data_IF_939513182087
#
_entry.id   IF_939513182087
#
_cell.length_a   1.000
_cell.length_b   1.000
_cell.length_c   1.000
_cell.angle_alpha   90.00
_cell.angle_beta   90.00
_cell.angle_gamma   90.00
#
_symmetry.space_group_name_H-M   'P 1'
#
loop_
_entity.id
_entity.type
_entity.pdbx_description
1 polymer ?
#
# COMPACT_ATOMS: atom_id res chain seq x y z
N UNK A 1 -10.72 29.01 1.26
CA UNK A 1 -11.83 28.11 1.70
C UNK A 1 -10.39 26.57 2.44
N UNK A 2 -10.38 26.87 3.78
CA UNK A 2 -10.03 25.73 3.97
C UNK A 2 -9.97 24.19 3.61
N UNK A 3 -9.28 23.61 2.79
CA UNK A 3 -9.82 22.36 2.03
C UNK A 3 -9.98 21.27 3.02
N UNK A 4 -11.25 20.74 3.51
CA UNK A 4 -11.38 19.74 4.50
C UNK A 4 -11.92 18.60 3.49
N UNK A 5 -11.15 17.30 4.15
CA UNK A 5 -10.66 16.06 3.21
C UNK A 5 -11.99 15.08 3.59
N UNK A 6 -13.05 15.65 4.30
CA UNK A 6 -14.20 14.82 4.33
C UNK A 6 -15.14 15.22 3.78
N UNK A 7 -15.65 16.97 3.69
CA UNK A 7 -16.16 17.42 2.52
C UNK A 7 -15.95 16.97 0.92
N UNK A 8 -14.77 16.81 0.63
CA UNK A 8 -14.00 16.82 -0.76
C UNK A 8 -14.44 15.09 -0.79
N UNK A 9 -14.68 14.27 -0.24
CA UNK A 9 -15.23 12.82 -0.13
C UNK A 9 -16.24 12.89 -0.34
N UNK A 10 -17.29 13.30 0.37
CA UNK A 10 -18.31 13.63 0.07
C UNK A 10 -19.02 14.12 -1.16
N UNK A 11 -18.54 14.99 -1.35
CA UNK A 11 -18.92 15.63 -2.37
C UNK A 11 -18.40 15.03 -3.76
N UNK A 12 -17.14 14.11 -3.99
CA UNK A 12 -16.80 13.49 -4.79
C UNK A 12 -18.04 11.96 -4.83
N UNK A 13 -18.58 11.52 -3.82
CA UNK A 13 -19.62 10.62 -3.78
C UNK A 13 -20.86 10.58 -4.20
N UNK A 14 -21.31 12.41 -4.27
CA UNK A 14 -22.20 13.04 -4.69
C UNK A 14 -23.58 12.51 -3.90
N UNK A 15 -23.18 12.77 -2.52
CA UNK A 15 -23.76 12.57 -1.37
C UNK A 15 -24.15 13.75 0.07
N UNK A 16 -25.56 13.49 -0.09
CA UNK A 16 -25.30 14.64 1.06
C UNK A 16 -24.89 14.37 2.45
N UNK A 17 -24.89 15.56 3.55
CA UNK A 17 -24.58 15.15 4.69
C UNK A 17 -25.30 14.68 5.55
N UNK A 18 -26.64 14.46 5.29
CA UNK A 18 -27.11 13.35 6.02
C UNK A 18 -26.94 12.09 5.50
N UNK A 19 -27.07 11.87 4.51
CA UNK A 19 -26.14 10.26 4.22
C UNK A 19 -25.19 9.87 4.50
N UNK A 20 -24.49 10.79 4.42
CA UNK A 20 -23.24 10.50 4.76
C UNK A 20 -22.98 9.92 6.50
N UNK A 21 -24.03 10.63 7.22
CA UNK A 21 -24.16 10.92 8.92
C UNK A 21 -24.79 9.46 9.11
N UNK A 22 -25.58 8.85 8.34
CA UNK A 22 -26.41 7.41 8.42
C UNK A 22 -24.98 6.60 8.11
N UNK A 23 -24.31 6.57 7.03
CA UNK A 23 -23.27 5.71 7.03
C UNK A 23 -22.49 5.47 7.88
N UNK A 24 -21.87 6.48 8.58
CA UNK A 24 -21.20 6.64 9.76
C UNK A 24 -22.01 6.35 10.86
N UNK A 25 -22.77 6.18 11.15
CA UNK A 25 -23.64 6.02 12.52
C UNK A 25 -23.76 7.78 13.48
N UNK A 26 -23.44 8.45 12.33
CA UNK A 26 -23.42 9.59 13.57
C UNK A 26 -25.03 10.54 13.09
N UNK A 27 -24.98 11.50 13.29
CA UNK A 27 -26.04 12.95 13.09
C UNK A 27 -25.50 14.25 11.89
N UNK A 28 -26.71 14.38 11.34
CA UNK A 28 -26.05 15.42 10.20
C UNK A 28 -25.08 17.03 11.05
N UNK A 29 -25.44 16.61 11.81
CA UNK A 29 -25.17 18.03 12.60
C UNK A 29 -23.31 17.80 13.11
N UNK A 30 -23.30 16.52 13.20
CA UNK A 30 -22.00 16.20 13.60
C UNK A 30 -20.91 16.42 12.17
N UNK A 31 -21.73 15.74 11.12
CA UNK A 31 -21.07 15.77 9.63
C UNK A 31 -21.00 17.30 9.24
N UNK A 32 -21.68 17.95 9.59
CA UNK A 32 -21.36 19.30 9.31
C UNK A 32 -20.21 19.96 9.88
N UNK A 33 -20.50 19.71 11.58
CA UNK A 33 -19.05 20.38 12.12
C UNK A 33 -17.85 19.89 11.38
N UNK A 34 -17.96 18.40 11.81
CA UNK A 34 -16.51 17.66 11.26
C UNK A 34 -15.88 18.43 9.81
N UNK A 35 -17.03 18.72 8.91
CA UNK A 35 -16.47 19.29 7.72
C UNK A 35 -16.34 20.65 8.10
N UNK A 36 -16.43 21.64 8.78
CA UNK A 36 -15.88 23.25 8.95
C UNK A 36 -15.14 23.17 10.24
N UNK A 37 -14.06 22.21 10.17
CA UNK A 37 -12.94 22.13 11.28
C UNK A 37 -13.43 22.36 13.02
N UNK A 38 -14.59 22.19 13.10
CA UNK A 38 -15.17 22.56 14.53
C UNK A 38 -14.46 21.64 15.56
N UNK A 39 -14.37 20.55 15.32
CA UNK A 39 -14.52 19.88 15.97
C UNK A 39 -13.40 18.61 15.92
N UNK A 40 -12.74 17.56 17.32
CA UNK A 40 -12.41 16.65 17.20
C UNK A 40 -13.11 15.69 16.60
N UNK A 41 -12.29 14.86 15.48
CA UNK A 41 -13.37 13.75 14.59
C UNK A 41 -13.07 12.49 16.18
N UNK A 42 -14.42 11.89 16.57
CA UNK A 42 -13.87 10.70 16.84
C UNK A 42 -13.73 9.36 16.35
N UNK A 43 -12.83 8.53 16.98
CA UNK A 43 -12.39 7.76 16.40
C UNK A 43 -13.08 6.79 15.81
N UNK A 44 -14.38 6.46 16.11
CA UNK A 44 -15.27 5.56 15.46
C UNK A 44 -15.85 6.06 14.41
N UNK A 45 -16.48 7.33 14.19
CA UNK A 45 -16.38 8.11 12.99
C UNK A 45 -15.43 8.16 11.42
N UNK A 46 -14.25 7.95 12.57
CA UNK A 46 -12.95 8.46 11.69
C UNK A 46 -12.74 6.97 11.07
N UNK A 47 -12.51 5.61 11.54
CA UNK A 47 -12.70 4.48 11.40
C UNK A 47 -13.94 4.29 10.60
N UNK A 48 -15.21 4.56 10.36
CA UNK A 48 -16.30 4.26 9.50
C UNK A 48 -15.93 5.26 8.30
N UNK A 49 -15.58 6.43 8.27
CA UNK A 49 -15.65 7.08 6.93
C UNK A 49 -14.16 6.35 6.00
N UNK A 50 -13.06 6.25 7.09
CA UNK A 50 -12.01 5.26 6.49
C UNK A 50 -12.59 3.93 5.30
N UNK A 51 -14.06 3.25 6.13
CA UNK A 51 -14.02 1.52 4.95
C UNK A 51 -15.01 2.59 4.38
N UNK A 52 -16.15 3.58 4.55
CA UNK A 52 -16.80 3.77 3.75
C UNK A 52 -16.29 4.44 2.21
N UNK A 53 -15.57 5.39 2.32
CA UNK A 53 -14.78 6.16 1.37
C UNK A 53 -13.79 5.28 0.85
N UNK A 54 -13.08 4.19 1.67
CA UNK A 54 -12.15 3.06 1.24
C UNK A 54 -10.62 4.18 1.22
N UNK A 55 -10.55 4.76 2.21
CA UNK A 55 -9.43 5.34 2.03
C UNK A 55 -8.52 5.60 3.53
N UNK A 56 -7.37 5.73 3.82
CA UNK A 56 -6.67 5.70 4.69
C UNK A 56 -7.55 7.44 5.71
N UNK A 57 -6.94 6.70 7.46
CA UNK A 57 -7.64 8.00 8.33
C UNK A 57 -6.77 9.12 8.19
N UNK A 58 -5.07 9.08 7.62
CA UNK A 58 -4.25 9.82 7.57
C UNK A 58 -4.67 10.96 6.28
N UNK A 59 -5.30 10.13 5.38
CA UNK A 59 -5.84 10.79 3.98
C UNK A 59 -7.06 11.61 4.63
N UNK A 60 -7.77 11.05 5.36
CA UNK A 60 -8.69 11.92 6.10
C UNK A 60 -8.62 13.00 7.03
N UNK A 61 -7.86 12.69 7.49
CA UNK A 61 -6.95 13.88 8.43
C UNK A 61 -5.97 15.06 7.71
N UNK A 62 -5.51 14.75 6.62
CA UNK A 62 -5.24 15.27 5.86
C UNK A 62 -3.55 15.38 6.04
N UNK A 63 -2.90 14.47 6.93
CA UNK A 63 -1.83 13.97 6.76
C UNK A 63 -0.76 13.60 5.54
N UNK A 64 -1.34 12.82 4.77
CA UNK A 64 -0.88 12.40 3.62
C UNK A 64 -2.02 12.79 2.41
N UNK A 65 -1.70 13.30 1.29
CA UNK A 65 -2.31 13.92 0.08
C UNK A 65 -2.10 12.05 -0.88
N UNK A 66 -2.12 11.20 -0.47
CA UNK A 66 -1.95 9.65 -0.91
C UNK A 66 -3.06 9.18 -0.91
N UNK A 67 -4.20 9.41 -1.77
CA UNK A 67 -5.32 8.69 -2.02
C UNK A 67 -5.56 7.52 -2.21
N UNK A 68 -4.83 6.56 -1.25
CA UNK A 68 -4.75 4.94 -1.37
C UNK A 68 -5.53 4.70 -0.82
N UNK A 69 -6.28 3.05 -1.44
CA UNK A 69 -7.24 2.37 -0.25
C UNK A 69 -6.28 1.50 0.23
N UNK A 70 -7.26 0.91 1.43
CA UNK A 70 -6.36 0.33 2.34
C UNK A 70 -5.57 -1.25 1.86
N UNK A 71 -6.16 -1.81 0.85
CA UNK A 71 -5.55 -2.75 0.31
C UNK A 71 -4.40 -2.15 -0.60
N UNK A 72 -4.50 -1.10 -1.16
CA UNK A 72 -2.86 -0.71 -1.63
C UNK A 72 -1.96 -0.24 -0.70
N UNK A 73 -2.28 0.09 0.64
CA UNK A 73 -1.84 0.55 1.72
C UNK A 73 -0.94 -0.78 2.19
N UNK A 74 -1.89 -1.65 3.17
CA UNK A 74 -2.00 -3.48 3.15
C UNK A 74 -0.76 -4.08 2.17
N UNK A 75 -1.09 -4.20 1.04
CA UNK A 75 0.33 -4.45 0.10
C UNK A 75 1.60 -4.19 -0.11
N UNK A 76 1.36 -2.66 0.20
CA UNK A 76 3.00 -2.03 0.31
C UNK A 76 3.44 -2.16 1.04
N UNK A 77 2.80 -2.03 2.78
CA UNK A 77 3.28 -2.28 3.98
C UNK A 77 3.66 -3.48 4.24
N UNK A 78 3.42 -4.89 3.61
CA UNK A 78 3.49 -6.15 3.58
C UNK A 78 4.89 -6.37 3.15
N UNK A 79 5.08 -5.76 1.56
CA UNK A 79 6.52 -6.18 0.71
C UNK A 79 7.46 -4.98 1.91
N UNK A 80 7.06 -3.96 1.83
CA UNK A 80 7.55 -3.16 2.81
C UNK A 80 8.41 -3.88 3.87
N UNK A 81 7.47 -4.73 4.97
CA UNK A 81 8.02 -5.04 5.83
C UNK A 81 8.78 -6.50 6.19
N UNK A 82 8.70 -7.57 4.74
CA UNK A 82 9.02 -7.91 4.68
C UNK A 82 11.09 -7.85 4.28
N UNK A 83 10.82 -6.39 3.87
CA UNK A 83 12.23 -6.33 3.06
C UNK A 83 12.77 -4.86 4.17
N UNK A 84 12.20 -4.79 5.55
CA UNK A 84 12.29 -3.68 6.23
C UNK A 84 13.44 -3.81 6.64
N UNK A 85 14.51 -5.19 7.50
CA UNK A 85 15.26 -5.68 8.02
C UNK A 85 16.69 -5.22 7.30
N UNK A 86 16.19 -5.95 6.69
CA UNK A 86 17.07 -6.26 4.96
C UNK A 86 17.94 -4.55 4.48
N UNK A 87 16.70 -3.97 4.15
CA UNK A 87 16.88 -2.06 3.61
C UNK A 87 17.80 -1.41 4.89
N UNK A 88 17.50 -1.65 6.49
CA UNK A 88 17.91 -1.07 7.41
C UNK A 88 19.19 -1.57 7.74
N UNK A 89 19.22 -3.05 7.67
CA UNK A 89 21.10 -3.19 7.36
C UNK A 89 22.09 -2.62 6.57
N UNK A 90 21.00 -2.58 5.18
CA UNK A 90 21.63 -2.09 3.96
C UNK A 90 21.97 -0.63 4.53
N UNK A 91 21.48 0.37 4.86
CA UNK A 91 22.05 1.47 5.24
C UNK A 91 22.95 2.16 5.77
N UNK A 92 22.82 1.05 6.81
CA UNK A 92 24.05 0.82 7.75
C UNK A 92 25.67 0.56 7.64
N UNK A 93 25.52 -0.07 6.37
CA UNK A 93 26.86 -0.42 5.85
C UNK A 93 27.86 0.62 4.86
N UNK A 94 28.77 0.56 5.13
CA UNK A 94 29.81 1.29 4.27
C UNK A 94 29.22 1.28 2.96
N UNK A 95 30.07 2.33 2.08
CA UNK A 95 29.83 2.18 0.70
C UNK A 95 30.21 1.11 0.05
N UNK A 96 31.45 0.75 0.31
CA UNK A 96 32.01 -0.83 -0.28
C UNK A 96 31.72 -1.80 0.37
N UNK A 97 30.50 -2.06 1.17
CA UNK A 97 29.98 -3.22 1.67
C UNK A 97 28.77 -3.07 1.00
N UNK A 98 27.88 -2.23 0.63
CA UNK A 98 27.28 -1.44 -0.26
C UNK A 98 27.05 -2.22 -1.56
N UNK A 99 28.11 -1.91 -2.21
CA UNK A 99 28.90 -2.50 -3.67
C UNK A 99 28.84 -3.75 -3.56
N UNK A 100 29.03 -4.12 -2.62
CA UNK A 100 29.49 -5.72 -2.28
C UNK A 100 28.07 -6.56 -2.30
N UNK A 101 27.25 -6.50 -1.38
CA UNK A 101 26.15 -6.40 -1.40
C UNK A 101 25.65 -6.85 -3.11
N UNK A 102 25.63 -5.79 -3.71
CA UNK A 102 24.52 -5.66 -4.69
C UNK A 102 25.37 -5.92 -6.03
N UNK A 103 26.70 -6.66 -6.05
CA UNK A 103 26.99 -7.25 -6.60
C UNK A 103 27.05 -9.14 -6.22
N UNK A 104 26.79 -9.35 -5.09
CA UNK A 104 26.17 -10.85 -4.38
C UNK A 104 24.74 -10.83 -4.73
N UNK A 105 24.30 -10.18 -4.74
CA UNK A 105 22.56 -10.28 -5.24
C UNK A 105 22.82 -10.60 -6.73
N UNK A 106 23.34 -9.62 -7.54
CA UNK A 106 23.09 -9.34 -9.22
C UNK A 106 23.71 -11.19 -9.61
N UNK A 107 24.86 -11.29 -8.66
CA UNK A 107 25.47 -12.85 -8.90
C UNK A 107 24.42 -13.90 -8.61
N UNK A 108 23.65 -13.77 -7.68
CA UNK A 108 22.59 -14.53 -7.20
C UNK A 108 21.77 -14.79 -8.50
N UNK A 109 20.67 -13.69 -8.55
CA UNK A 109 19.78 -13.45 -10.03
C UNK A 109 20.50 -14.50 -11.29
N UNK A 110 21.90 -13.80 -11.27
CA UNK A 110 22.32 -14.43 -12.70
C UNK A 110 22.39 -16.30 -12.54
N UNK A 111 22.68 -16.85 -11.52
CA UNK A 111 22.51 -18.04 -11.27
C UNK A 111 21.62 -18.71 -11.05
N UNK A 112 20.50 -17.85 -11.04
CA UNK A 112 18.79 -18.78 -10.78
C UNK A 112 18.61 -18.82 -12.00
N UNK A 113 18.67 -17.78 -13.26
CA UNK A 113 18.22 -17.61 -14.67
C UNK A 113 19.15 -19.20 -14.88
N UNK A 114 19.92 -18.99 -14.73
CA UNK A 114 21.40 -20.21 -15.35
C UNK A 114 20.83 -21.47 -15.13
N UNK A 115 19.89 -22.14 -13.68
CA UNK A 115 19.81 -23.57 -13.35
C UNK A 115 18.10 -23.15 -14.31
N UNK A 116 17.64 -22.52 -14.33
CA UNK A 116 16.17 -22.49 -15.00
C UNK A 116 16.49 -22.66 -16.46
N UNK A 117 16.96 -21.94 -17.50
CA UNK A 117 17.42 -22.39 -18.38
C UNK A 117 18.11 -23.91 -19.05
N UNK A 118 19.15 -24.78 -18.13
CA UNK A 118 19.46 -25.96 -17.36
C UNK A 118 18.16 -26.78 -17.27
N UNK A 119 17.34 -26.54 -16.92
CA UNK A 119 16.00 -27.29 -17.11
C UNK A 119 14.92 -27.43 -17.93
N UNK A 120 14.94 -26.56 -18.78
CA UNK A 120 13.92 -26.73 -20.41
C UNK A 120 15.19 -27.07 -21.02
N UNK A 121 16.53 -27.13 -21.18
CA UNK A 121 17.67 -27.91 -21.97
C UNK A 121 17.52 -29.47 -22.06
N UNK A 122 17.17 -30.00 -20.49
CA UNK A 122 17.29 -31.03 -20.14
C UNK A 122 15.55 -32.09 -20.75
N UNK A 123 14.84 -31.51 -20.99
CA UNK A 123 13.93 -32.03 -21.33
C UNK A 123 13.74 -32.23 -22.90
N UNK A 124 14.27 -31.55 -23.74
CA UNK A 124 14.29 -32.01 -25.13
C UNK A 124 15.31 -33.16 -25.40
N UNK A 125 16.27 -33.65 -24.83
CA UNK A 125 16.99 -34.27 -25.01
C UNK A 125 16.41 -35.73 -24.53
N UNK A 126 15.27 -35.88 -23.74
CA UNK A 126 14.79 -37.05 -23.58
C UNK A 126 13.96 -37.96 -24.44
N UNK A 127 13.53 -37.01 -25.36
CA UNK A 127 12.64 -37.43 -26.66
C UNK A 127 13.16 -37.86 -28.10
N UNK A 128 14.28 -37.80 -28.24
CA UNK A 128 15.19 -38.46 -28.89
C UNK A 128 15.45 -40.11 -28.42
N UNK A 129 15.76 -40.89 -27.26
CA UNK A 129 16.86 -41.98 -27.19
C UNK A 129 15.82 -42.70 -26.83
N UNK A 130 14.57 -43.11 -27.41
CA UNK A 130 13.23 -44.03 -27.15
C UNK A 130 12.85 -45.11 -28.24
N UNK A 131 13.76 -44.43 -29.29
CA UNK A 131 13.18 -45.30 -30.75
C UNK A 131 14.23 -45.81 -31.68
N UNK A 132 15.33 -46.78 -30.54
CA UNK A 132 16.12 -47.83 -31.10
C UNK A 132 15.87 -48.63 -30.26
#
# INVERSE_FOLDING_TARGET
MVNNRIRELRKSASISQETLAKAIHTTQQAVSRMENHAYDIPSESLIEMSKYFNVTTDYILGISDTKRDYNGQYRMNQEMDKCYDIVQRYQRLSETNQKTLRCILERLEQAQREGEEESVKGVDKNAEDSDL
#
